data_IF_563310408411
#
_entry.id   IF_563310408411
#
_cell.length_a   1.000
_cell.length_b   1.000
_cell.length_c   1.000
_cell.angle_alpha   90.00
_cell.angle_beta   90.00
_cell.angle_gamma   90.00
#
_symmetry.space_group_name_H-M   'P 1'
#
loop_
_entity.id
_entity.type
_entity.pdbx_description
1 polymer ?
#
# COMPACT_ATOMS: atom_id res chain seq x y z
N UNK A 1 9.51 -37.15 18.02
CA UNK A 1 8.63 -36.39 17.18
C UNK A 1 8.39 -35.10 18.07
N UNK A 2 8.40 -34.20 17.82
CA UNK A 2 8.15 -32.69 18.64
C UNK A 2 7.12 -32.35 17.79
N UNK A 3 5.98 -32.34 18.12
CA UNK A 3 5.09 -31.07 17.58
C UNK A 3 5.68 -29.93 17.73
N UNK A 4 5.92 -28.70 16.40
CA UNK A 4 5.95 -27.38 16.43
C UNK A 4 4.69 -26.77 16.46
N UNK A 5 3.99 -26.18 17.75
CA UNK A 5 2.93 -25.39 17.55
C UNK A 5 3.01 -24.16 16.49
N UNK A 6 2.05 -24.24 15.56
CA UNK A 6 1.92 -22.93 14.93
C UNK A 6 1.25 -21.71 15.41
N UNK A 7 1.74 -21.34 16.41
CA UNK A 7 1.29 -19.90 17.25
C UNK A 7 2.21 -18.37 17.02
N UNK A 8 1.55 -18.08 15.90
CA UNK A 8 2.30 -16.59 15.38
C UNK A 8 2.67 -15.80 16.68
N UNK A 9 3.40 -15.14 17.08
CA UNK A 9 3.96 -14.86 18.21
C UNK A 9 3.43 -12.53 18.07
N UNK A 10 2.49 -12.60 17.27
CA UNK A 10 2.61 -11.32 16.67
C UNK A 10 1.71 -10.58 17.27
N UNK A 11 0.98 -10.69 18.17
CA UNK A 11 -0.10 -10.15 19.25
C UNK A 11 0.65 -9.05 20.35
N UNK A 12 1.94 -9.74 20.70
CA UNK A 12 2.60 -9.01 21.98
C UNK A 12 3.35 -7.87 21.54
N UNK A 13 2.78 -6.63 21.70
CA UNK A 13 3.59 -5.38 21.03
C UNK A 13 3.66 -4.28 22.56
N UNK A 14 4.78 -4.52 23.47
CA UNK A 14 5.20 -3.68 24.52
C UNK A 14 5.52 -2.48 23.50
N UNK A 15 5.15 -1.43 24.16
CA UNK A 15 5.68 -0.26 24.40
C UNK A 15 7.53 -0.45 24.23
N UNK A 16 8.68 -0.25 23.66
CA UNK A 16 10.22 -0.33 23.96
C UNK A 16 10.15 1.37 24.84
N UNK A 17 10.82 1.67 25.94
CA UNK A 17 11.08 2.94 26.39
C UNK A 17 12.16 3.84 25.35
N UNK A 18 11.75 5.36 25.22
CA UNK A 18 12.24 5.71 24.42
C UNK A 18 13.82 6.65 24.85
N UNK A 19 14.59 6.54 24.07
CA UNK A 19 16.11 7.04 24.23
C UNK A 19 16.24 8.62 23.79
N UNK A 20 16.25 9.42 24.80
CA UNK A 20 16.69 10.95 24.82
C UNK A 20 18.09 10.92 23.96
N UNK A 21 18.62 11.70 23.60
CA UNK A 21 19.92 11.52 22.62
C UNK A 21 20.26 13.03 23.64
N UNK A 22 21.89 12.67 24.18
CA UNK A 22 22.58 13.18 24.56
C UNK A 22 23.20 14.70 24.07
N UNK A 23 23.50 15.59 24.49
CA UNK A 23 23.68 17.07 23.77
C UNK A 23 25.27 17.20 24.15
N UNK A 24 26.33 17.06 23.07
CA UNK A 24 27.45 17.69 23.04
C UNK A 24 27.86 18.58 22.38
N UNK A 25 28.39 19.93 22.96
CA UNK A 25 28.25 21.14 22.33
C UNK A 25 29.78 21.72 21.41
N UNK A 26 30.41 22.91 20.65
CA UNK A 26 31.35 22.61 19.72
C UNK A 26 32.37 22.90 19.44
N UNK A 27 32.59 22.79 18.82
CA UNK A 27 34.37 22.77 18.49
C UNK A 27 34.52 22.79 17.23
N UNK A 28 34.73 24.06 16.53
CA UNK A 28 35.33 25.16 15.62
C UNK A 28 36.59 24.52 14.71
N UNK A 29 36.90 24.59 13.60
CA UNK A 29 37.82 25.11 12.97
C UNK A 29 37.74 25.03 11.40
N UNK A 30 37.50 26.39 10.70
CA UNK A 30 38.06 26.53 9.88
C UNK A 30 38.19 26.47 8.37
N UNK A 31 37.20 27.27 7.60
CA UNK A 31 37.15 27.80 5.96
C UNK A 31 37.87 26.76 5.46
N UNK A 32 36.80 27.21 3.95
CA UNK A 32 36.82 26.52 2.62
C UNK A 32 35.81 26.86 1.33
N UNK A 33 34.43 27.56 2.28
CA UNK A 33 33.39 27.59 0.87
C UNK A 33 33.55 28.94 -0.16
N UNK A 34 33.66 28.45 -1.33
CA UNK A 34 34.19 29.73 -2.34
C UNK A 34 32.33 29.55 -2.63
N UNK A 35 31.58 31.33 -2.48
CA UNK A 35 30.46 31.41 -2.55
C UNK A 35 30.20 31.63 -4.47
N UNK A 36 29.40 30.53 -4.49
CA UNK A 36 28.55 30.76 -5.99
C UNK A 36 27.49 31.81 -6.34
N UNK A 37 27.39 32.60 -7.24
CA UNK A 37 26.70 33.80 -7.62
C UNK A 37 24.75 33.24 -7.42
N UNK A 38 24.07 34.27 -7.01
CA UNK A 38 22.53 33.84 -6.74
C UNK A 38 21.58 33.31 -8.28
N UNK A 39 21.79 32.29 -8.35
CA UNK A 39 21.41 31.72 -9.72
C UNK A 39 20.42 30.69 -9.85
N UNK A 40 19.10 30.83 -9.61
CA UNK A 40 17.67 30.00 -9.96
C UNK A 40 18.13 29.30 -8.85
N UNK A 41 16.91 29.30 -7.59
CA UNK A 41 16.42 28.39 -6.93
C UNK A 41 15.78 27.46 -7.20
N UNK A 42 15.87 26.12 -7.37
CA UNK A 42 15.77 25.10 -7.81
C UNK A 42 13.85 25.04 -7.61
N UNK A 43 13.06 25.08 -8.02
CA UNK A 43 11.67 25.23 -7.57
C UNK A 43 11.57 24.06 -6.33
N UNK A 44 10.47 24.13 -5.71
CA UNK A 44 10.42 23.34 -4.39
C UNK A 44 10.20 21.89 -4.67
N UNK A 45 10.10 21.27 -4.57
CA UNK A 45 9.11 20.00 -5.07
C UNK A 45 8.09 19.96 -5.13
N UNK A 46 7.19 19.51 -6.39
CA UNK A 46 5.34 19.71 -6.36
C UNK A 46 5.22 18.40 -5.30
N UNK A 47 4.82 18.85 -4.22
CA UNK A 47 4.09 17.83 -3.39
C UNK A 47 3.48 16.97 -4.34
N UNK A 48 3.78 15.76 -4.37
CA UNK A 48 2.78 14.05 -4.84
C UNK A 48 1.70 14.60 -4.69
N UNK A 49 0.75 14.99 -5.64
CA UNK A 49 -0.71 15.40 -5.62
C UNK A 49 -1.58 13.63 -4.50
N UNK A 50 -1.69 13.95 -3.53
CA UNK A 50 -2.67 13.18 -2.76
C UNK A 50 -4.08 12.87 -3.40
N UNK A 51 -4.13 12.96 -4.64
CA UNK A 51 -5.41 12.62 -4.97
C UNK A 51 -6.07 11.02 -5.27
N UNK A 52 -7.44 11.56 -4.20
CA UNK A 52 -8.24 10.12 -4.28
C UNK A 52 -9.30 9.90 -5.91
N UNK A 53 -9.13 9.03 -6.64
CA UNK A 53 -9.71 8.68 -7.59
C UNK A 53 -11.07 8.10 -7.56
N UNK A 54 -11.07 6.73 -6.24
CA UNK A 54 -12.08 6.71 -5.80
C UNK A 54 -12.72 6.35 -4.51
N UNK A 55 -13.80 5.74 -3.43
CA UNK A 55 -13.89 5.44 -2.50
C UNK A 55 -14.77 4.45 -2.54
N UNK A 56 -14.90 3.56 -1.63
CA UNK A 56 -15.68 1.84 -1.96
C UNK A 56 -16.03 0.92 -0.90
N UNK A 57 -17.41 0.47 -0.29
CA UNK A 57 -17.66 -0.40 0.60
C UNK A 57 -18.08 -1.52 -0.14
N UNK A 58 -17.28 -2.38 0.44
CA UNK A 58 -17.61 -3.92 -0.33
C UNK A 58 -18.45 -4.53 1.26
N UNK A 59 -19.52 -5.49 1.05
CA UNK A 59 -19.47 -6.08 2.12
C UNK A 59 -19.76 -7.39 1.07
N UNK A 60 -20.00 -8.72 2.39
CA UNK A 60 -20.30 -10.52 2.22
C UNK A 60 -21.56 -10.23 1.84
N UNK A 61 -22.39 -10.66 1.14
CA UNK A 61 -23.51 -11.49 0.99
C UNK A 61 -23.81 -13.01 0.90
N UNK A 62 -24.61 -13.47 1.36
CA UNK A 62 -23.95 -14.49 1.52
C UNK A 62 -24.66 -15.59 0.31
N UNK A 63 -25.13 -14.62 -0.35
CA UNK A 63 -26.07 -15.40 -1.35
C UNK A 63 -24.91 -15.12 -2.62
N UNK A 64 -24.80 -13.99 -2.44
CA UNK A 64 -24.24 -13.46 -3.71
C UNK A 64 -22.53 -13.91 -3.80
N UNK A 65 -22.19 -13.78 -3.16
CA UNK A 65 -20.67 -13.31 -2.29
C UNK A 65 -20.27 -12.25 -2.22
N UNK A 66 -19.22 -11.57 -2.57
CA UNK A 66 -18.79 -10.37 -2.03
C UNK A 66 -19.21 -9.01 -3.32
N UNK A 67 -19.81 -8.10 -2.77
CA UNK A 67 -20.57 -7.23 -3.54
C UNK A 67 -19.88 -5.91 -3.19
N UNK A 68 -19.91 -4.90 -3.91
CA UNK A 68 -19.91 -3.40 -3.94
C UNK A 68 -20.95 -2.73 -3.40
N UNK A 69 -21.38 -2.51 -2.31
CA UNK A 69 -22.85 -2.23 -2.01
C UNK A 69 -22.51 -0.40 -2.25
N UNK A 70 -21.89 0.19 -2.16
CA UNK A 70 -21.81 1.96 -2.47
C UNK A 70 -20.08 2.21 -2.66
N UNK A 71 -20.06 3.37 -3.51
CA UNK A 71 -18.79 4.11 -4.01
C UNK A 71 -18.86 5.18 -4.48
N UNK A 72 -18.08 6.01 -4.42
CA UNK A 72 -18.01 7.26 -5.22
C UNK A 72 -16.48 7.47 -6.05
N UNK A 73 -16.75 7.93 -7.40
CA UNK A 73 -17.88 8.48 -8.29
C UNK A 73 -18.59 7.06 -8.19
N UNK A 74 -20.29 7.59 -8.92
CA UNK A 74 -21.12 6.39 -9.04
C UNK A 74 -20.75 5.23 -10.61
N UNK A 75 -20.06 6.33 -10.87
CA UNK A 75 -19.85 5.88 -12.34
C UNK A 75 -18.46 5.54 -12.51
N UNK A 76 -17.95 5.43 -11.35
CA UNK A 76 -16.31 4.28 -11.49
C UNK A 76 -16.46 3.37 -11.76
N UNK A 77 -15.44 2.22 -12.88
CA UNK A 77 -15.15 1.15 -12.77
C UNK A 77 -14.30 0.18 -11.68
N UNK A 78 -15.10 0.04 -11.11
CA UNK A 78 -14.89 -1.24 -10.03
C UNK A 78 -14.97 -2.37 -10.06
N UNK A 79 -15.00 -2.89 -11.11
CA UNK A 79 -15.73 -4.16 -11.48
C UNK A 79 -14.35 -5.37 -10.89
N UNK A 80 -14.32 -6.28 -10.42
CA UNK A 80 -13.26 -7.07 -9.52
C UNK A 80 -12.69 -6.68 -8.29
N UNK A 81 -12.90 -5.66 -7.91
CA UNK A 81 -12.41 -4.67 -6.76
C UNK A 81 -12.88 -5.45 -5.45
N UNK A 82 -14.15 -5.70 -5.31
CA UNK A 82 -14.89 -6.86 -4.51
C UNK A 82 -13.93 -8.45 -3.94
N UNK A 83 -13.26 -8.70 -5.15
CA UNK A 83 -12.72 -9.97 -5.06
C UNK A 83 -11.39 -9.42 -4.67
N UNK A 84 -10.58 -8.18 -4.74
CA UNK A 84 -9.06 -7.97 -4.50
C UNK A 84 -9.01 -7.10 -2.78
N UNK A 85 -10.56 -6.41 -2.52
CA UNK A 85 -10.52 -6.25 -0.91
C UNK A 85 -11.22 -7.06 -0.04
N UNK A 86 -11.76 -8.02 -0.46
CA UNK A 86 -11.82 -9.29 0.45
C UNK A 86 -10.80 -10.02 0.15
N UNK A 87 -9.80 -10.87 0.35
CA UNK A 87 -9.14 -11.88 -0.16
C UNK A 87 -9.74 -13.01 0.53
N UNK A 88 -9.68 -14.26 -0.14
CA UNK A 88 -9.72 -15.66 0.19
C UNK A 88 -9.50 -15.83 1.60
N UNK A 89 -10.78 -16.59 2.52
CA UNK A 89 -10.08 -16.93 3.57
C UNK A 89 -10.05 -15.40 4.76
N UNK A 90 -10.60 -14.21 4.37
CA UNK A 90 -10.63 -13.30 5.25
C UNK A 90 -11.71 -13.38 6.17
N UNK A 91 -12.36 -14.53 6.35
CA UNK A 91 -13.33 -14.93 7.40
C UNK A 91 -12.59 -15.39 8.58
N UNK A 92 -11.37 -15.87 8.32
CA UNK A 92 -10.87 -16.54 9.44
C UNK A 92 -9.90 -15.62 10.12
N UNK A 93 -10.01 -14.15 9.46
CA UNK A 93 -9.29 -13.35 10.53
C UNK A 93 -10.61 -12.25 10.98
N UNK A 94 -10.36 -11.21 12.08
CA UNK A 94 -11.46 -10.39 12.94
C UNK A 94 -10.86 -9.35 11.90
N UNK A 95 -9.70 -9.09 11.22
CA UNK A 95 -9.49 -7.69 10.50
C UNK A 95 -8.36 -7.64 9.74
N UNK A 96 -8.38 -6.63 8.46
CA UNK A 96 -7.09 -7.27 7.61
C UNK A 96 -7.05 -6.00 6.89
N UNK A 97 -5.76 -5.80 6.22
CA UNK A 97 -5.50 -4.83 5.30
C UNK A 97 -4.94 -5.20 3.87
N UNK A 98 -5.61 -4.56 2.82
CA UNK A 98 -4.61 -5.22 1.61
C UNK A 98 -4.47 -3.82 0.58
N UNK A 99 -3.63 -4.26 0.08
CA UNK A 99 -2.97 -3.06 -1.34
C UNK A 99 -2.94 -3.92 -2.36
N UNK A 100 -3.50 -3.23 -3.37
CA UNK A 100 -3.41 -4.13 -4.64
C UNK A 100 -3.65 -3.12 -5.97
N UNK A 101 -3.48 -3.65 -7.17
CA UNK A 101 -3.66 -2.91 -7.95
C UNK A 101 -4.89 -3.00 -8.88
N UNK A 102 -5.63 -1.49 -9.82
CA UNK A 102 -6.50 -2.02 -10.80
C UNK A 102 -6.80 -1.14 -11.76
N UNK A 103 -5.92 -1.63 -12.75
CA UNK A 103 -5.54 -0.89 -13.90
C UNK A 103 -4.44 0.23 -13.96
N UNK A 104 -4.53 1.06 -13.99
CA UNK A 104 -3.68 2.57 -13.73
C UNK A 104 -3.52 3.08 -12.12
N UNK A 105 -4.80 2.66 -11.66
CA UNK A 105 -4.57 2.67 -9.98
C UNK A 105 -4.08 1.77 -8.61
N UNK A 106 -3.30 2.34 -7.66
CA UNK A 106 -3.35 1.41 -6.83
C UNK A 106 -4.92 1.13 -5.24
N UNK A 107 -4.59 0.24 -4.63
CA UNK A 107 -5.78 0.37 -4.27
C UNK A 107 -5.47 0.08 -2.48
N UNK A 108 -5.92 0.98 -1.59
CA UNK A 108 -5.63 0.42 -0.04
C UNK A 108 -7.27 -0.42 0.52
N UNK A 109 -7.41 -1.44 0.93
CA UNK A 109 -9.01 -1.52 1.68
C UNK A 109 -8.61 -2.53 3.28
N UNK A 110 -9.54 -1.73 4.05
CA UNK A 110 -9.34 -1.90 5.13
C UNK A 110 -10.43 -3.33 5.20
N UNK A 111 -10.48 -4.11 5.77
CA UNK A 111 -11.23 -5.68 6.08
C UNK A 111 -11.59 -5.62 7.49
N UNK A 112 -13.04 -6.00 7.94
CA UNK A 112 -13.11 -6.21 9.47
C UNK A 112 -14.29 -7.52 9.20
N UNK A 113 -14.78 -8.10 10.28
CA UNK A 113 -15.39 -9.46 10.29
C UNK A 113 -16.04 -8.64 11.88
N UNK A 114 -17.28 -9.00 12.13
CA UNK A 114 -17.88 -8.91 13.47
C UNK A 114 -18.88 -10.16 13.46
N UNK A 115 -18.90 -10.81 14.41
CA UNK A 115 -19.98 -12.03 14.82
C UNK A 115 -21.76 -11.26 14.99
N UNK A 116 -22.25 -11.24 14.45
CA UNK A 116 -23.64 -11.13 14.96
C UNK A 116 -24.64 -12.07 14.99
N UNK A 117 -25.98 -11.53 15.47
CA UNK A 117 -26.77 -13.01 16.16
C UNK A 117 -28.00 -13.00 15.36
N UNK A 118 -27.67 -12.96 14.06
CA UNK A 118 -28.43 -12.81 12.61
C UNK A 118 -28.54 -14.55 12.18
N UNK A 119 -29.49 -15.10 11.49
CA UNK A 119 -29.76 -16.03 10.94
C UNK A 119 -29.36 -15.59 9.80
N UNK A 120 -30.04 -14.65 9.28
CA UNK A 120 -29.89 -14.59 7.78
C UNK A 120 -28.20 -13.80 7.01
N UNK A 121 -27.52 -13.38 7.97
CA UNK A 121 -25.91 -12.77 8.00
C UNK A 121 -25.16 -14.24 8.54
N UNK A 122 -25.91 -15.19 8.76
CA UNK A 122 -25.11 -16.76 9.00
C UNK A 122 -24.32 -16.24 10.58
N UNK A 123 -24.34 -15.81 11.16
CA UNK A 123 -23.29 -15.44 12.42
C UNK A 123 -22.51 -14.42 12.20
N UNK A 124 -22.16 -13.92 11.46
CA UNK A 124 -20.99 -13.07 11.04
C UNK A 124 -21.39 -11.65 9.60
N UNK A 125 -20.77 -10.55 9.78
CA UNK A 125 -21.38 -9.70 9.46
C UNK A 125 -19.63 -9.14 8.97
N UNK A 126 -19.47 -9.14 7.52
CA UNK A 126 -17.99 -8.56 6.87
C UNK A 126 -18.14 -7.96 6.31
N UNK A 127 -17.20 -6.59 6.19
CA UNK A 127 -17.12 -5.53 4.92
C UNK A 127 -15.68 -5.45 4.96
N UNK A 128 -15.48 -3.98 4.07
CA UNK A 128 -14.37 -3.50 3.65
C UNK A 128 -14.21 -2.38 2.83
N UNK A 129 -13.73 -1.42 3.54
CA UNK A 129 -13.69 -0.22 3.08
C UNK A 129 -12.30 0.20 2.42
N UNK A 130 -12.39 1.01 1.39
CA UNK A 130 -11.17 1.20 0.65
C UNK A 130 -11.53 2.59 0.05
N UNK A 131 -10.13 2.49 -0.77
CA UNK A 131 -9.81 3.89 -1.70
C UNK A 131 -8.73 3.56 -3.06
N UNK A 132 -8.98 4.20 -4.22
CA UNK A 132 -8.08 3.87 -5.12
C UNK A 132 -7.61 5.01 -5.58
N UNK A 133 -6.15 5.25 -5.30
CA UNK A 133 -5.12 6.27 -5.91
C UNK A 133 -4.09 6.45 -7.17
N UNK A 134 -3.44 7.12 -7.54
CA UNK A 134 -2.31 7.35 -8.57
C UNK A 134 -1.08 7.04 -8.12
N UNK A 135 -0.79 7.08 -7.02
CA UNK A 135 -0.26 6.66 -5.99
C UNK A 135 -0.01 5.83 -5.23
N UNK A 136 1.02 5.06 -4.27
CA UNK A 136 0.77 3.80 -4.01
C UNK A 136 1.70 4.63 -2.60
N UNK A 137 2.45 4.96 -2.72
CA UNK A 137 3.40 5.79 -1.53
C UNK A 137 2.53 6.39 -0.25
N UNK A 138 1.04 7.29 -0.74
CA UNK A 138 0.08 8.11 0.04
C UNK A 138 -0.44 7.09 0.83
N UNK A 139 -1.32 6.10 0.39
CA UNK A 139 -2.12 5.43 0.35
C UNK A 139 -1.94 5.20 2.08
N UNK A 140 -1.11 4.78 3.11
CA UNK A 140 -0.91 4.20 3.96
C UNK A 140 -1.66 5.49 5.40
N UNK A 141 -1.41 7.07 4.49
CA UNK A 141 -1.76 7.83 5.71
C UNK A 141 -3.46 7.79 6.10
N UNK A 142 -4.07 6.99 4.47
CA UNK A 142 -5.93 6.95 4.86
C UNK A 142 -6.03 5.68 6.19
N UNK A 143 -4.76 4.50 6.27
CA UNK A 143 -5.11 3.10 6.82
C UNK A 143 -5.96 3.40 8.20
N UNK A 144 -5.89 4.12 8.96
CA UNK A 144 -6.39 4.49 10.03
C UNK A 144 -7.66 5.00 9.95
N UNK A 145 -8.05 5.64 8.90
CA UNK A 145 -9.44 6.37 8.90
C UNK A 145 -10.33 5.37 8.31
N UNK A 146 -9.42 4.37 7.31
CA UNK A 146 -10.57 3.22 7.00
C UNK A 146 -10.82 2.24 7.58
N UNK A 147 -9.53 1.78 8.35
CA UNK A 147 -9.80 0.84 9.34
C UNK A 147 -11.13 0.79 10.49
N UNK A 148 -11.32 2.88 11.11
CA UNK A 148 -12.38 3.26 11.74
C UNK A 148 -13.63 3.16 10.85
N UNK A 149 -13.30 3.81 9.43
CA UNK A 149 -14.59 3.17 8.95
C UNK A 149 -15.43 2.91 9.08
N UNK A 150 -14.66 0.91 8.86
CA UNK A 150 -14.79 -0.52 8.73
C UNK A 150 -15.82 -0.72 9.44
N UNK A 151 -15.38 -0.21 11.07
CA UNK A 151 -15.55 -0.57 12.53
C UNK A 151 -17.12 0.26 12.44
N UNK A 152 -16.71 1.36 12.04
CA UNK A 152 -17.91 1.92 11.63
C UNK A 152 -19.27 1.48 11.17
N UNK A 153 -19.20 1.04 9.78
CA UNK A 153 -19.99 0.57 8.74
C UNK A 153 -20.70 -0.73 9.56
N UNK A 154 -19.54 -1.74 10.43
CA UNK A 154 -20.17 -2.54 10.54
C UNK A 154 -21.67 -2.75 11.96
N UNK A 155 -21.58 -1.45 12.82
CA UNK A 155 -22.40 -1.22 13.95
C UNK A 155 -23.18 -0.34 13.24
N UNK A 156 -23.17 0.38 12.47
CA UNK A 156 -23.95 1.47 11.76
C UNK A 156 -24.44 0.97 9.99
N UNK A 157 -24.53 0.18 9.67
CA UNK A 157 -24.90 -0.12 8.16
C UNK A 157 -25.24 1.30 7.53
N UNK A 158 -25.00 1.81 6.19
CA UNK A 158 -25.95 2.49 5.41
C UNK A 158 -25.32 4.09 5.53
N UNK A 159 -24.54 4.73 6.40
CA UNK A 159 -24.18 5.66 7.20
C UNK A 159 -23.11 6.31 6.44
N UNK A 160 -23.04 6.68 5.11
CA UNK A 160 -21.22 6.98 4.26
C UNK A 160 -20.96 8.51 4.16
N UNK A 161 -22.01 8.77 5.05
CA UNK A 161 -21.70 10.53 5.12
C UNK A 161 -20.05 10.67 5.39
N UNK A 162 -19.94 10.42 6.45
CA UNK A 162 -17.76 10.36 6.51
C UNK A 162 -17.50 10.45 5.66
N UNK A 163 -17.70 9.06 4.30
CA UNK A 163 -16.85 8.73 3.38
C UNK A 163 -16.93 9.53 2.34
N UNK A 164 -18.22 10.49 2.09
CA UNK A 164 -18.52 11.13 1.16
C UNK A 164 -17.52 12.74 1.48
N UNK A 165 -17.69 12.57 2.31
CA UNK A 165 -17.15 14.06 3.28
C UNK A 165 -15.44 14.16 2.69
N UNK A 166 -14.49 12.65 3.01
CA UNK A 166 -13.29 12.30 2.64
C UNK A 166 -13.08 12.69 1.50
N UNK A 167 -13.83 12.06 0.63
CA UNK A 167 -13.79 11.92 -0.99
C UNK A 167 -13.75 13.45 -1.44
N UNK A 168 -14.76 14.36 -1.02
CA UNK A 168 -14.76 15.28 -1.96
C UNK A 168 -13.96 16.41 -0.97
N UNK A 169 -13.23 16.39 -0.15
CA UNK A 169 -11.90 17.05 -0.01
C UNK A 169 -10.56 16.35 -0.29
N UNK A 170 -10.54 15.01 -1.22
CA UNK A 170 -9.16 14.75 -1.45
C UNK A 170 -9.62 14.16 -2.82
N UNK A 171 -10.86 14.46 -3.30
CA UNK A 171 -10.76 14.02 -4.62
C UNK A 171 -10.03 15.76 -6.01
N UNK A 172 -9.49 15.11 -6.69
CA UNK A 172 -8.61 15.55 -7.46
C UNK A 172 -9.70 16.31 -8.53
N UNK A 173 -9.10 17.61 -8.77
CA UNK A 173 -9.68 18.31 -9.73
C UNK A 173 -9.26 17.84 -11.15
N UNK A 174 -9.89 16.86 -11.90
CA UNK A 174 -9.26 17.15 -13.28
C UNK A 174 -9.57 18.12 -13.88
N UNK A 175 -9.04 19.07 -14.69
CA UNK A 175 -9.16 20.09 -15.62
C UNK A 175 -9.94 19.22 -16.47
N UNK A 176 -11.42 20.10 -16.70
CA UNK A 176 -12.09 19.65 -17.83
C UNK A 176 -11.86 20.23 -19.02
N UNK A 177 -10.80 19.53 -19.65
CA UNK A 177 -10.74 20.20 -21.23
C UNK A 177 -9.49 19.13 -22.00
N UNK A 178 -9.32 18.00 -21.66
CA UNK A 178 -8.64 17.22 -22.83
C UNK A 178 -9.23 15.53 -23.11
N UNK A 179 -9.22 15.68 -24.28
CA UNK A 179 -10.01 14.03 -24.93
C UNK A 179 -8.96 13.44 -24.81
N UNK A 180 -9.11 11.97 -24.78
CA UNK A 180 -8.23 10.87 -24.22
C UNK A 180 -7.44 9.97 -25.36
N UNK A 181 -6.83 10.98 -26.47
CA UNK A 181 -5.62 10.92 -26.90
C UNK A 181 -4.58 11.48 -26.97
N UNK A 182 -3.59 11.45 -26.50
CA UNK A 182 -2.17 11.89 -26.03
C UNK A 182 -1.75 12.46 -24.63
N UNK A 183 -2.38 11.96 -23.77
CA UNK A 183 -1.70 12.02 -22.70
C UNK A 183 -0.10 11.29 -22.46
N UNK A 184 0.77 11.40 -23.28
CA UNK A 184 1.92 10.44 -22.90
C UNK A 184 2.52 11.29 -21.72
N UNK A 185 2.20 10.00 -20.46
CA UNK A 185 2.75 10.30 -19.32
C UNK A 185 4.14 11.06 -19.15
N UNK A 186 4.67 11.79 -19.51
CA UNK A 186 5.58 12.88 -19.14
C UNK A 186 6.82 12.65 -18.25
N UNK A 187 7.77 11.53 -18.89
CA UNK A 187 8.93 11.23 -17.84
C UNK A 187 9.86 11.84 -16.64
N UNK A 188 8.98 12.32 -15.63
CA UNK A 188 9.21 13.33 -14.89
C UNK A 188 9.26 12.70 -13.26
N UNK A 189 8.79 11.66 -13.31
CA UNK A 189 8.14 10.62 -12.19
C UNK A 189 9.40 9.92 -11.61
N UNK A 190 10.94 10.18 -11.76
CA UNK A 190 12.09 9.49 -12.19
C UNK A 190 12.75 10.35 -10.36
N UNK A 191 12.29 11.03 -9.76
CA UNK A 191 13.11 11.43 -8.74
C UNK A 191 12.32 11.64 -7.36
N UNK A 192 11.48 11.25 -7.46
CA UNK A 192 10.40 11.55 -6.12
C UNK A 192 10.37 10.94 -4.69
N UNK A 193 10.93 9.17 -5.26
CA UNK A 193 10.97 8.58 -3.56
C UNK A 193 12.17 9.11 -2.67
N UNK A 194 13.10 9.39 -3.20
CA UNK A 194 14.40 9.77 -2.34
C UNK A 194 14.62 11.39 -1.79
N UNK A 195 13.48 12.11 -1.87
CA UNK A 195 13.41 13.56 -1.23
C UNK A 195 12.54 13.93 0.30
N UNK A 196 11.55 13.12 -0.01
CA UNK A 196 10.59 13.35 1.40
C UNK A 196 10.39 12.67 2.52
N UNK A 197 10.89 11.44 2.48
CA UNK A 197 11.11 10.35 3.74
C UNK A 197 12.42 11.24 4.34
N UNK A 198 12.42 11.80 5.59
CA UNK A 198 12.13 11.16 6.81
C UNK A 198 11.62 12.82 7.95
N UNK A 199 10.72 12.40 8.87
CA UNK A 199 10.69 12.15 9.84
C UNK A 199 9.88 11.60 10.49
N UNK A 200 10.05 10.19 11.61
CA UNK A 200 9.70 8.95 11.68
C UNK A 200 9.11 8.24 11.35
N UNK A 201 9.65 6.97 10.23
CA UNK A 201 8.84 6.03 9.81
C UNK A 201 8.28 5.24 10.91
N UNK A 202 6.85 5.89 11.19
CA UNK A 202 6.03 4.64 12.37
C UNK A 202 6.17 3.33 11.11
N UNK A 203 5.85 2.22 12.32
CA UNK A 203 5.57 1.01 11.42
C UNK A 203 4.50 0.53 10.79
N UNK A 204 3.77 1.52 10.51
CA UNK A 204 2.22 1.47 9.79
C UNK A 204 2.76 2.34 8.28
N UNK A 205 4.19 2.81 7.76
CA UNK A 205 4.68 3.31 6.67
C UNK A 205 5.20 1.46 5.93
N UNK A 206 5.05 1.04 4.61
CA UNK A 206 5.56 -0.27 4.03
C UNK A 206 6.74 -0.24 4.23
N UNK A 207 7.55 0.99 3.92
CA UNK A 207 8.87 1.27 4.23
C UNK A 207 9.32 1.07 5.84
N UNK A 208 8.48 1.02 6.43
CA UNK A 208 9.33 0.87 8.30
C UNK A 208 9.45 -0.72 8.45
N UNK A 209 8.56 -1.67 7.41
CA UNK A 209 8.72 -2.82 7.35
C UNK A 209 10.14 -3.36 7.41
N UNK A 210 11.15 -2.71 6.69
CA UNK A 210 12.44 -2.96 6.16
C UNK A 210 13.09 -4.03 6.95
N UNK A 211 13.31 -3.40 8.31
CA UNK A 211 14.18 -4.28 9.32
C UNK A 211 13.79 -5.38 9.61
N UNK A 212 12.69 -5.98 9.66
CA UNK A 212 11.88 -7.19 9.98
C UNK A 212 11.59 -7.77 8.81
N UNK A 213 11.64 -7.68 7.59
CA UNK A 213 11.16 -8.35 6.43
C UNK A 213 12.98 -8.74 5.95
N UNK A 214 14.16 -8.09 6.63
CA UNK A 214 15.69 -8.23 6.58
C UNK A 214 15.52 -9.81 7.59
N UNK A 215 15.24 -9.52 8.98
CA UNK A 215 15.27 -10.12 9.53
C UNK A 215 14.48 -11.45 9.36
N UNK A 216 13.03 -11.89 8.60
CA UNK A 216 13.14 -12.89 8.36
C UNK A 216 13.10 -13.57 7.26
N UNK A 217 14.01 -13.21 6.31
CA UNK A 217 14.76 -14.03 5.30
C UNK A 217 15.63 -14.25 5.52
N UNK A 218 16.43 -13.70 6.56
CA UNK A 218 17.77 -13.66 7.36
C UNK A 218 18.97 -13.52 6.35
N UNK A 219 19.68 -14.89 5.93
CA UNK A 219 20.68 -15.07 4.74
C UNK A 219 19.80 -15.42 3.36
N UNK A 220 19.04 -15.36 3.03
CA UNK A 220 17.89 -16.15 2.27
C UNK A 220 18.15 -14.43 1.11
N UNK A 221 17.99 -13.49 1.93
CA UNK A 221 17.60 -12.17 1.16
C UNK A 221 18.36 -11.74 0.25
N UNK A 222 19.78 -12.13 0.18
CA UNK A 222 20.55 -12.51 -0.97
C UNK A 222 20.33 -12.50 -1.99
N UNK A 223 19.61 -13.55 -2.00
CA UNK A 223 18.85 -14.82 -2.91
C UNK A 223 17.75 -14.12 -3.61
N UNK A 224 16.69 -13.86 -2.48
CA UNK A 224 15.77 -13.00 -3.25
C UNK A 224 16.02 -11.33 -3.60
N UNK A 225 16.67 -10.73 -3.03
CA UNK A 225 17.43 -9.56 -4.25
C UNK A 225 18.17 -10.13 -5.56
N UNK A 226 19.20 -10.87 -5.50
CA UNK A 226 19.40 -10.96 -6.89
C UNK A 226 17.85 -11.46 -8.24
N UNK A 227 17.37 -12.22 -7.17
CA UNK A 227 16.14 -12.66 -8.29
C UNK A 227 15.19 -10.99 -8.74
N UNK A 228 15.18 -9.98 -7.91
CA UNK A 228 14.65 -8.67 -7.60
C UNK A 228 15.48 -7.69 -8.80
N UNK A 229 16.33 -8.16 -8.64
CA UNK A 229 17.84 -7.07 -9.92
C UNK A 229 17.47 -7.97 -10.66
N UNK A 230 17.72 -9.02 -11.46
CA UNK A 230 17.25 -9.99 -12.38
C UNK A 230 15.63 -9.74 -13.30
N UNK A 231 14.91 -8.99 -12.31
CA UNK A 231 13.45 -9.01 -13.18
C UNK A 231 12.85 -10.56 -13.09
N UNK A 232 12.84 -11.22 -12.25
CA UNK A 232 12.30 -12.22 -12.27
C UNK A 232 10.51 -11.93 -11.82
N UNK A 233 10.02 -13.06 -12.56
CA UNK A 233 9.06 -12.62 -11.47
C UNK A 233 8.52 -13.47 -10.58
N UNK A 234 8.44 -13.18 -9.25
CA UNK A 234 8.48 -13.47 -8.16
C UNK A 234 6.88 -12.91 -7.54
N UNK A 235 6.15 -14.43 -6.81
CA UNK A 235 4.94 -14.55 -6.13
C UNK A 235 5.33 -14.95 -4.63
N UNK A 236 4.68 -14.23 -3.62
CA UNK A 236 4.67 -14.40 -2.45
C UNK A 236 3.34 -15.16 -1.95
N UNK A 237 3.77 -16.43 -1.25
CA UNK A 237 2.59 -17.12 -0.97
C UNK A 237 2.32 -16.51 0.40
N UNK A 238 0.80 -16.60 1.35
CA UNK A 238 0.75 -16.83 2.51
C UNK A 238 -0.93 -16.71 2.59
N UNK A 239 -1.41 -17.10 4.34
CA UNK A 239 -2.74 -16.94 4.16
C UNK A 239 -2.79 -15.90 5.17
N UNK A 240 -4.19 -15.43 4.80
CA UNK A 240 -4.65 -13.65 5.43
C UNK A 240 -4.00 -13.98 6.90
N UNK A 241 -3.44 -12.76 7.81
CA UNK A 241 -3.80 -11.61 6.95
C UNK A 241 -2.54 -11.58 6.08
N UNK A 242 -3.32 -11.07 4.76
CA UNK A 242 -2.26 -10.26 3.33
C UNK A 242 -1.52 -9.33 3.46
N UNK A 243 -2.13 -8.31 4.50
CA UNK A 243 -1.90 -6.67 4.30
C UNK A 243 -0.22 -6.99 4.70
N UNK A 244 0.57 -8.10 5.75
CA UNK A 244 1.58 -7.70 6.40
C UNK A 244 2.50 -8.66 5.25
N UNK A 245 1.48 -8.85 3.83
CA UNK A 245 2.51 -9.84 3.09
C UNK A 245 2.49 -8.77 2.05
N UNK A 246 1.75 -7.68 1.98
CA UNK A 246 1.92 -6.57 0.96
C UNK A 246 3.00 -6.07 1.39
N UNK A 247 3.01 -5.91 2.68
CA UNK A 247 4.82 -4.83 2.69
C UNK A 247 5.70 -5.44 2.26
N UNK A 248 5.80 -6.70 2.59
CA UNK A 248 7.14 -7.60 2.18
C UNK A 248 6.91 -7.54 0.40
N UNK A 249 5.78 -7.53 -0.31
CA UNK A 249 5.97 -7.19 -1.62
C UNK A 249 6.74 -6.06 -1.80
N UNK A 250 5.89 -4.46 -0.97
CA UNK A 250 6.92 -3.36 -1.63
C UNK A 250 8.49 -3.45 -0.94
N UNK A 251 8.41 -4.17 -0.03
CA UNK A 251 10.11 -3.89 0.43
C UNK A 251 10.80 -5.10 -0.22
N UNK A 252 10.23 -5.75 -1.26
CA UNK A 252 11.13 -6.95 -2.39
C UNK A 252 11.04 -6.33 -3.28
N UNK A 253 10.69 -4.88 -3.95
CA UNK A 253 10.27 -3.80 -5.09
C UNK A 253 11.51 -2.42 -4.05
N UNK A 254 11.51 -2.01 -3.05
CA UNK A 254 12.75 -1.51 -2.53
C UNK A 254 14.03 -1.71 -2.50
N UNK A 255 14.00 -3.01 -2.38
CA UNK A 255 15.45 -3.79 -2.82
C UNK A 255 15.61 -3.79 -4.39
N UNK A 256 14.69 -3.96 -5.31
CA UNK A 256 15.49 -3.70 -7.12
C UNK A 256 15.51 -2.37 -6.79
N UNK A 257 15.37 -1.30 -5.95
CA UNK A 257 15.64 0.12 -6.53
C UNK A 257 17.07 0.31 -6.28
N UNK A 258 17.82 -0.07 -7.03
CA UNK A 258 19.41 0.53 -6.81
C UNK A 258 19.75 1.29 -7.93
N UNK A 259 20.31 2.40 -7.28
CA UNK A 259 21.19 3.18 -8.14
C UNK A 259 22.58 3.00 -8.23
N UNK A 260 22.86 2.84 -9.45
CA UNK A 260 24.74 1.95 -9.45
C UNK A 260 25.14 3.02 -9.85
N UNK A 261 26.10 3.77 -9.60
CA UNK A 261 27.08 4.74 -9.76
C UNK A 261 27.86 4.14 -10.64
N UNK A 262 27.70 5.04 -11.75
CA UNK A 262 28.90 4.73 -12.74
C UNK A 262 27.98 4.44 -13.86
N UNK A 263 26.82 3.46 -13.64
CA UNK A 263 25.99 3.05 -14.70
C UNK A 263 24.69 4.06 -14.90
N UNK A 264 24.55 4.97 -15.87
CA UNK A 264 24.10 6.31 -16.28
C UNK A 264 22.47 5.62 -16.55
N UNK A 265 22.04 4.68 -16.45
CA UNK A 265 20.76 4.00 -16.22
C UNK A 265 19.93 3.89 -15.14
N UNK A 266 18.91 4.82 -14.66
CA UNK A 266 18.14 4.68 -13.70
C UNK A 266 16.99 3.39 -14.17
N UNK A 267 17.67 2.08 -13.54
CA UNK A 267 16.58 1.01 -14.19
C UNK A 267 15.15 1.16 -14.02
N UNK A 268 14.05 1.02 -15.28
CA UNK A 268 12.83 0.94 -14.28
C UNK A 268 12.40 0.91 -13.15
N UNK A 269 11.72 1.98 -12.48
CA UNK A 269 11.05 1.78 -11.21
C UNK A 269 10.40 0.30 -10.88
N UNK A 270 10.33 -0.46 -9.91
CA UNK A 270 9.55 -1.98 -10.10
C UNK A 270 8.60 -1.43 -9.19
N UNK A 271 7.61 -1.32 -9.83
CA UNK A 271 6.22 -0.96 -9.19
C UNK A 271 5.88 -2.26 -8.52
N UNK A 272 4.90 -2.20 -7.37
CA UNK A 272 4.80 -3.21 -6.60
C UNK A 272 3.57 -3.42 -7.34
N UNK A 273 2.90 -5.07 -7.27
CA UNK A 273 1.21 -5.27 -7.45
C UNK A 273 0.59 -5.66 -6.83
N UNK A 274 1.13 -5.73 -5.68
CA UNK A 274 0.88 -6.17 -4.20
C UNK A 274 0.11 -7.47 -4.20
N UNK A 275 -1.28 -7.47 -3.98
CA UNK A 275 -2.62 -8.52 -4.24
C UNK A 275 -2.68 -9.01 -5.13
N UNK A 276 -2.60 -10.15 -5.48
CA UNK A 276 -3.00 -10.33 -6.86
C UNK A 276 -4.24 -11.78 -6.67
N UNK A 277 -5.23 -12.18 -7.74
CA UNK A 277 -5.85 -13.23 -7.74
C UNK A 277 -6.37 -13.89 -9.10
N UNK A 278 -6.79 -14.62 -9.38
CA UNK A 278 -7.09 -15.52 -10.40
C UNK A 278 -7.69 -14.87 -11.39
N UNK A 279 -8.35 -13.90 -10.87
CA UNK A 279 -8.75 -12.45 -11.99
C UNK A 279 -7.15 -12.00 -12.69
N UNK A 280 -6.28 -11.74 -12.32
CA UNK A 280 -5.08 -10.94 -12.36
C UNK A 280 -4.24 -11.56 -13.43
N UNK A 281 -4.59 -12.93 -13.68
CA UNK A 281 -3.66 -14.20 -14.12
C UNK A 281 -3.26 -13.52 -15.93
N UNK A 282 -4.40 -12.88 -16.25
CA UNK A 282 -4.26 -12.54 -17.64
C UNK A 282 -3.18 -11.26 -17.59
N UNK A 283 -3.49 -10.49 -16.96
CA UNK A 283 -2.75 -9.02 -16.59
C UNK A 283 -0.97 -9.69 -16.06
N UNK A 284 -0.92 -10.54 -15.31
CA UNK A 284 0.19 -11.20 -15.03
C UNK A 284 1.21 -11.69 -16.10
N UNK A 285 0.65 -12.07 -17.04
CA UNK A 285 1.30 -13.46 -17.77
C UNK A 285 2.07 -12.09 -19.05
N UNK A 286 0.78 -10.86 -19.37
CA UNK A 286 1.72 -9.82 -20.13
C UNK A 286 3.47 -9.50 -19.81
N UNK A 287 3.12 -9.79 -18.45
CA UNK A 287 3.80 -8.45 -17.68
C UNK A 287 5.66 -9.64 -17.42
N UNK A 288 6.69 -8.54 -18.21
CA UNK A 288 7.79 -9.45 -18.10
C UNK A 288 8.59 -9.75 -16.38
N UNK A 289 8.11 -9.10 -15.61
CA UNK A 289 8.27 -8.83 -14.40
C UNK A 289 7.56 -8.34 -13.44
N UNK A 290 7.36 -9.49 -11.94
CA UNK A 290 6.47 -8.56 -11.33
C UNK A 290 7.11 -9.24 -9.87
N UNK A 291 6.15 -8.56 -8.75
CA UNK A 291 6.75 -8.71 -7.51
C UNK A 291 4.69 -9.03 -6.77
N UNK A 292 4.35 -9.69 -6.52
CA UNK A 292 3.01 -10.13 -5.99
C UNK A 292 3.18 -10.91 -4.85
N UNK A 293 1.92 -11.01 -4.21
CA UNK A 293 0.74 -11.46 -3.16
C UNK A 293 -0.31 -12.25 -3.36
N UNK A 294 -0.03 -13.68 -3.21
CA UNK A 294 -1.36 -14.22 -3.09
C UNK A 294 -1.64 -15.34 -1.71
N UNK A 295 -2.87 -15.66 -1.83
CA UNK A 295 -3.24 -16.52 -0.90
C UNK A 295 -4.51 -17.80 -1.97
#
# INVERSE_FOLDING_TARGET
MAGRTDRAPLLDWAEAPGLSPVAEGPRGYGAGWSRTPPGELCPLPQLEDDHIAAVFVVTFDPRSGNIVEWCLPQDVDLEGVEFKSMASGSHRVQSDFIYFRKGGYFGLACFANMPVESELERGARMKSVGILSPSYTLLYRYMHFLENQVRHQLELPGHYTPLEAFYEDKKGVLPAGITPQSCQPSAHWLSTIHKHLYPEMKITHPAGCMSQFIKFFGEQIFVLWKFALLRKRILIFSPPPVGVVCYRVYCCCCLANVTLPGVGVTAPESKPFFYVNVADIGTLDDEVSYVACEY
#
